data_IF_382295321118
#
_entry.id   IF_382295321118
#
_cell.length_a   1.000
_cell.length_b   1.000
_cell.length_c   1.000
_cell.angle_alpha   90.00
_cell.angle_beta   90.00
_cell.angle_gamma   90.00
#
_symmetry.space_group_name_H-M   'P 1'
#
loop_
_entity.id
_entity.type
_entity.pdbx_description
1 polymer ?
#
# COMPACT_ATOMS: atom_id res chain seq x y z
N UNK A 1 10.65 -5.63 -21.43
CA UNK A 1 12.47 -4.91 -21.55
C UNK A 1 13.01 -5.06 -20.11
N UNK A 2 13.44 -5.54 -19.43
CA UNK A 2 14.01 -5.23 -17.31
C UNK A 2 13.92 -3.52 -17.32
N UNK A 3 13.39 -3.14 -16.35
CA UNK A 3 13.56 -1.49 -15.95
C UNK A 3 14.00 -1.53 -14.76
N UNK A 4 14.59 -0.69 -14.04
CA UNK A 4 14.76 -0.35 -12.45
C UNK A 4 13.99 0.63 -11.68
N UNK A 5 13.47 0.11 -10.63
CA UNK A 5 12.65 0.80 -9.49
C UNK A 5 13.95 1.23 -8.98
N UNK A 6 13.87 2.61 -8.48
CA UNK A 6 14.50 3.46 -7.89
C UNK A 6 14.03 3.75 -6.05
N UNK A 7 12.42 3.97 -6.10
CA UNK A 7 11.80 4.88 -5.26
C UNK A 7 10.42 4.36 -5.30
N UNK A 8 9.77 4.86 -4.10
CA UNK A 8 8.17 4.91 -4.21
C UNK A 8 7.88 5.96 -3.37
N UNK A 9 6.62 6.03 -3.22
CA UNK A 9 5.63 7.12 -3.01
C UNK A 9 5.92 8.03 -1.62
N UNK A 10 6.54 7.45 -0.32
CA UNK A 10 7.82 8.48 -0.01
C UNK A 10 8.94 8.47 0.60
N UNK A 11 9.97 7.17 -0.19
CA UNK A 11 11.17 6.95 0.08
C UNK A 11 11.87 6.49 -1.50
N UNK A 12 12.95 6.44 -1.58
CA UNK A 12 14.01 5.71 -2.22
C UNK A 12 13.96 4.39 -1.92
N UNK A 13 14.59 3.12 -2.53
CA UNK A 13 14.67 2.38 -1.86
C UNK A 13 16.24 1.96 -1.58
N UNK A 14 16.54 1.06 -0.36
CA UNK A 14 17.76 0.61 -0.32
C UNK A 14 18.72 0.40 -1.45
N UNK A 15 18.93 -0.43 -2.15
CA UNK A 15 19.05 -0.49 -3.74
C UNK A 15 18.13 -0.47 -4.86
N UNK A 16 18.64 0.11 -6.29
CA UNK A 16 17.49 -0.17 -7.32
C UNK A 16 16.88 -1.83 -7.45
N UNK A 17 15.72 -2.09 -8.01
CA UNK A 17 15.57 -3.40 -8.06
C UNK A 17 14.53 -3.56 -9.43
N UNK A 18 15.51 -4.30 -9.95
CA UNK A 18 15.19 -4.69 -11.63
C UNK A 18 14.00 -5.55 -11.56
N UNK A 19 13.04 -5.32 -12.12
CA UNK A 19 11.75 -5.76 -12.41
C UNK A 19 11.56 -5.87 -14.21
N UNK A 20 10.26 -6.42 -14.34
CA UNK A 20 9.41 -6.23 -16.02
C UNK A 20 8.59 -6.35 -16.16
N UNK A 21 7.95 -5.75 -14.82
CA UNK A 21 6.34 -5.10 -14.35
C UNK A 21 6.23 -5.16 -13.79
N UNK A 22 5.04 -4.27 -12.71
CA UNK A 22 4.77 -3.44 -11.67
C UNK A 22 3.43 -3.16 -11.46
N UNK A 23 3.04 -3.93 -10.13
CA UNK A 23 1.80 -3.94 -9.85
C UNK A 23 1.18 -2.48 -9.07
N UNK A 24 0.82 -1.20 -10.00
CA UNK A 24 0.43 -0.29 -8.82
C UNK A 24 -1.15 0.34 -8.93
N UNK A 25 -1.43 0.38 -7.63
CA UNK A 25 -2.44 0.38 -7.29
C UNK A 25 -2.64 2.00 -7.03
N UNK A 26 -4.14 2.70 -7.14
CA UNK A 26 -4.41 4.16 -6.97
C UNK A 26 -3.53 4.78 -5.98
N UNK A 27 -2.88 6.11 -6.01
CA UNK A 27 -2.00 6.60 -5.19
C UNK A 27 -0.87 5.90 -4.91
N UNK A 28 -0.51 4.79 -5.15
CA UNK A 28 1.28 4.81 -5.11
C UNK A 28 1.67 5.07 -6.03
N UNK A 29 3.02 5.70 -6.27
CA UNK A 29 4.14 6.35 -6.96
C UNK A 29 5.14 5.39 -6.71
N UNK A 30 5.83 4.54 -8.00
CA UNK A 30 7.05 4.43 -7.95
C UNK A 30 8.08 4.92 -9.11
N UNK A 31 8.76 5.26 -8.54
CA UNK A 31 9.77 6.43 -9.18
C UNK A 31 11.78 5.15 -10.07
N UNK A 32 10.97 4.96 -11.38
CA UNK A 32 11.83 4.12 -11.93
C UNK A 32 12.62 4.82 -13.34
N UNK A 33 13.67 3.74 -13.38
CA UNK A 33 14.74 4.27 -15.00
C UNK A 33 14.69 3.22 -15.98
N UNK A 34 14.30 3.58 -16.85
CA UNK A 34 14.05 2.88 -18.38
C UNK A 34 15.17 2.92 -19.00
N UNK A 35 16.16 2.26 -19.55
CA UNK A 35 16.98 2.32 -20.47
C UNK A 35 16.77 2.03 -21.75
N UNK A 36 16.60 2.65 -22.66
CA UNK A 36 16.00 2.88 -23.90
C UNK A 36 16.90 1.99 -25.13
N UNK A 37 18.48 2.85 -24.63
CA UNK A 37 19.65 1.98 -25.61
C UNK A 37 20.07 0.67 -25.79
N UNK A 38 19.45 -0.19 -24.86
CA UNK A 38 19.17 -1.53 -24.80
C UNK A 38 17.54 -1.85 -25.23
N UNK A 39 17.05 -1.43 -25.98
CA UNK A 39 15.62 -1.87 -26.65
C UNK A 39 15.98 -2.32 -27.92
N UNK A 40 15.78 -3.50 -28.74
CA UNK A 40 15.94 -4.40 -29.53
C UNK A 40 15.36 -3.69 -30.77
N UNK A 41 14.16 -2.75 -30.33
CA UNK A 41 13.27 -2.23 -31.31
C UNK A 41 13.38 -0.43 -30.93
N UNK A 42 12.76 0.25 -32.04
CA UNK A 42 12.49 2.06 -32.03
C UNK A 42 10.77 2.27 -31.69
N UNK A 43 10.55 0.96 -31.21
CA UNK A 43 8.99 1.44 -30.86
C UNK A 43 8.75 0.57 -29.22
N UNK A 44 8.63 1.09 -28.26
CA UNK A 44 8.35 -0.03 -26.90
C UNK A 44 6.84 0.60 -26.25
N UNK A 45 6.12 0.11 -26.03
CA UNK A 45 4.25 -0.06 -26.15
C UNK A 45 4.88 -0.54 -24.16
N UNK A 46 4.14 0.45 -23.64
CA UNK A 46 3.47 0.63 -22.04
C UNK A 46 2.24 -0.29 -22.21
N UNK A 47 2.38 -1.80 -21.64
CA UNK A 47 0.91 -2.12 -21.58
C UNK A 47 0.26 -2.07 -19.77
N UNK A 48 -0.86 -2.35 -19.91
CA UNK A 48 -1.51 -2.74 -18.98
C UNK A 48 -1.79 -3.79 -18.58
N UNK A 49 -2.02 -5.41 -17.82
CA UNK A 49 -2.19 -6.77 -17.72
C UNK A 49 -3.21 -6.80 -16.68
N UNK A 50 -3.11 -5.95 -15.78
CA UNK A 50 -3.65 -5.53 -14.11
C UNK A 50 -5.62 -6.09 -14.21
N UNK A 51 -5.99 -6.80 -13.77
CA UNK A 51 -8.15 -7.09 -14.41
C UNK A 51 -8.39 -6.48 -13.38
N UNK A 52 -9.47 -6.05 -13.76
CA UNK A 52 -10.60 -4.70 -13.31
C UNK A 52 -11.78 -5.77 -12.84
N UNK A 53 -12.34 -5.37 -11.48
CA UNK A 53 -12.11 -5.42 -10.04
C UNK A 53 -10.80 -6.20 -10.00
N UNK A 54 -9.73 -5.86 -9.35
CA UNK A 54 -8.46 -6.53 -8.97
C UNK A 54 -8.85 -7.43 -7.76
N UNK A 55 -8.12 -8.47 -7.79
CA UNK A 55 -7.91 -9.27 -8.62
C UNK A 55 -7.95 -10.39 -9.63
N UNK A 56 -9.55 -10.60 -9.00
CA UNK A 56 -9.87 -11.82 -9.93
C UNK A 56 -11.33 -11.06 -11.13
N UNK A 57 -11.15 -9.97 -11.19
CA UNK A 57 -11.83 -9.52 -12.75
C UNK A 57 -11.74 -9.39 -14.01
N UNK A 58 -12.14 -8.84 -14.69
CA UNK A 58 -11.89 -8.83 -16.51
C UNK A 58 -10.67 -8.48 -16.95
N UNK A 59 -9.75 -9.39 -17.80
CA UNK A 59 -8.30 -8.94 -17.92
C UNK A 59 -8.38 -7.73 -18.99
N UNK A 60 -7.79 -6.86 -18.56
CA UNK A 60 -7.54 -5.57 -20.12
C UNK A 60 -7.84 -5.55 -21.66
N UNK A 61 -8.88 -5.23 -22.19
CA UNK A 61 -9.21 -5.28 -23.44
C UNK A 61 -8.01 -4.35 -24.29
N UNK A 62 -8.46 -4.04 -25.91
CA UNK A 62 -7.47 -3.41 -26.25
C UNK A 62 -7.70 -1.96 -25.78
N UNK A 63 -8.71 -1.52 -25.23
CA UNK A 63 -8.75 -0.14 -24.97
C UNK A 63 -8.04 0.47 -23.72
N UNK A 64 -7.81 -0.45 -22.73
CA UNK A 64 -7.36 -0.62 -21.49
C UNK A 64 -6.06 -1.01 -21.26
N UNK A 65 -5.73 -2.40 -22.09
CA UNK A 65 -4.34 -2.89 -22.17
C UNK A 65 -3.34 -1.89 -22.67
N UNK A 66 -3.24 -1.26 -22.95
CA UNK A 66 -2.36 0.03 -23.40
C UNK A 66 -2.49 1.05 -22.73
N UNK A 67 -1.38 1.57 -22.40
CA UNK A 67 -0.95 2.57 -21.33
C UNK A 67 -0.59 3.86 -22.47
N UNK A 68 0.68 3.72 -23.03
CA UNK A 68 1.24 4.56 -23.93
C UNK A 68 2.44 4.01 -24.94
N UNK A 69 3.18 4.66 -25.46
CA UNK A 69 4.52 4.55 -26.73
C UNK A 69 5.43 5.13 -26.78
N UNK A 70 6.55 4.82 -26.62
CA UNK A 70 7.90 5.17 -26.73
C UNK A 70 8.36 4.87 -27.82
N UNK A 71 9.01 6.18 -28.67
CA UNK A 71 9.61 5.89 -30.44
C UNK A 71 10.79 6.34 -30.07
N UNK A 72 11.64 5.41 -29.97
CA UNK A 72 13.31 5.42 -29.50
C UNK A 72 13.65 5.87 -30.74
N UNK A 73 14.06 6.84 -30.50
CA UNK A 73 15.28 7.75 -31.84
C UNK A 73 16.76 7.21 -31.69
N UNK A 74 17.42 6.81 -32.20
CA UNK A 74 19.04 6.61 -32.30
C UNK A 74 19.60 7.99 -32.07
N UNK A 75 20.34 8.30 -31.46
CA UNK A 75 21.34 9.62 -31.15
C UNK A 75 21.97 10.13 -32.35
N UNK A 76 21.55 11.28 -32.16
CA UNK A 76 22.46 11.94 -33.47
C UNK A 76 23.67 12.25 -33.42
N UNK A 77 24.85 12.83 -34.17
CA UNK A 77 25.96 13.24 -33.99
C UNK A 77 26.13 14.65 -33.31
N UNK A 78 25.38 15.04 -32.80
CA UNK A 78 25.52 16.47 -31.73
C UNK A 78 24.30 15.90 -30.74
N UNK A 79 23.94 15.24 -30.43
CA UNK A 79 23.33 14.83 -29.27
C UNK A 79 24.21 14.19 -27.73
N UNK A 80 24.03 15.13 -27.07
CA UNK A 80 25.44 14.78 -25.85
C UNK A 80 25.47 13.23 -25.56
N UNK A 81 26.70 12.60 -24.99
CA UNK A 81 26.43 11.44 -24.08
C UNK A 81 25.13 11.48 -23.15
N UNK A 82 24.68 10.19 -22.81
CA UNK A 82 24.40 10.49 -21.52
C UNK A 82 24.99 9.60 -20.97
N UNK A 83 25.73 10.56 -19.30
CA UNK A 83 26.25 10.56 -18.18
C UNK A 83 25.28 10.31 -17.40
N UNK A 84 23.87 9.42 -17.19
CA UNK A 84 23.00 9.31 -16.23
C UNK A 84 23.55 8.15 -15.77
N UNK A 85 23.55 7.31 -14.16
CA UNK A 85 23.57 6.57 -13.78
C UNK A 85 22.64 5.87 -13.05
N UNK A 86 22.64 4.54 -12.40
CA UNK A 86 21.54 3.97 -11.58
C UNK A 86 22.70 3.54 -10.30
N UNK A 87 22.28 4.36 -9.35
CA UNK A 87 23.62 3.89 -8.37
C UNK A 87 23.20 2.69 -7.17
N UNK A 88 24.16 2.02 -7.49
CA UNK A 88 23.77 0.24 -6.57
C UNK A 88 23.54 0.78 -5.12
N UNK A 89 23.35 1.75 -4.84
CA UNK A 89 22.94 2.19 -3.31
C UNK A 89 22.01 3.25 -3.40
N UNK A 90 21.08 3.20 -2.80
CA UNK A 90 20.30 4.85 -2.45
C UNK A 90 20.26 5.04 -0.88
N UNK A 91 19.53 5.84 -0.27
CA UNK A 91 19.61 6.87 0.41
C UNK A 91 19.48 5.67 1.73
N UNK A 92 19.99 5.44 2.76
CA UNK A 92 19.84 4.93 3.92
C UNK A 92 18.65 5.46 4.94
N UNK A 93 17.32 4.93 4.44
CA UNK A 93 16.54 4.88 5.74
C UNK A 93 16.23 4.50 6.92
N UNK A 94 16.00 4.62 8.06
CA UNK A 94 15.71 3.80 9.02
C UNK A 94 15.13 2.86 8.96
N UNK A 95 16.11 1.74 9.36
CA UNK A 95 15.66 0.17 9.83
C UNK A 95 14.63 0.27 10.28
N UNK A 96 13.70 -0.82 9.49
CA UNK A 96 12.27 -1.23 11.12
C UNK A 96 12.53 -2.73 11.37
N UNK A 97 14.17 -3.05 11.40
CA UNK A 97 14.93 -3.88 11.98
C UNK A 97 14.04 -4.15 13.42
N UNK A 98 13.09 -4.96 13.70
CA UNK A 98 12.27 -5.10 15.25
C UNK A 98 11.31 -3.19 15.40
N UNK A 99 10.24 -3.21 15.56
CA UNK A 99 9.90 -2.12 16.43
C UNK A 99 10.99 -2.03 17.37
N UNK A 100 11.54 -1.67 18.20
CA UNK A 100 11.32 -1.39 19.31
C UNK A 100 10.25 -0.94 20.24
N UNK A 101 10.10 -1.47 21.44
CA UNK A 101 9.03 -1.82 21.92
C UNK A 101 7.50 -1.05 21.62
N UNK A 102 6.91 -1.82 20.35
CA UNK A 102 5.25 -0.81 19.67
C UNK A 102 5.45 -0.57 20.75
N UNK A 103 4.77 0.91 20.16
CA UNK A 103 3.75 1.28 21.54
C UNK A 103 2.68 0.98 21.66
N UNK A 104 2.04 0.70 20.70
CA UNK A 104 0.64 0.00 20.74
C UNK A 104 0.65 -1.02 19.09
N UNK A 105 -0.28 -2.32 19.48
CA UNK A 105 -0.38 -2.93 18.25
C UNK A 105 -2.25 -2.82 18.03
N UNK A 106 -2.49 -2.38 16.34
CA UNK A 106 -3.66 -2.13 16.34
C UNK A 106 -4.45 -3.44 15.27
N UNK A 107 -5.41 -3.70 15.37
CA UNK A 107 -6.09 -4.45 13.99
C UNK A 107 -7.54 -3.62 13.20
N UNK A 108 -6.67 -3.55 11.98
CA UNK A 108 -7.55 -2.01 10.90
C UNK A 108 -8.19 -3.81 9.85
N UNK A 109 -9.88 -3.75 10.41
CA UNK A 109 -10.76 -4.76 9.69
C UNK A 109 -11.36 -3.61 8.52
N UNK A 110 -11.02 -4.50 7.05
CA UNK A 110 -11.87 -3.67 6.16
C UNK A 110 -13.27 -4.89 5.50
N UNK A 111 -14.07 -4.00 5.93
CA UNK A 111 -15.71 -4.54 6.08
C UNK A 111 -16.22 -4.62 4.33
N UNK A 112 -17.09 -4.90 3.73
CA UNK A 112 -17.90 -4.56 2.33
C UNK A 112 -19.44 -5.15 2.83
N UNK A 113 -20.20 -4.11 2.65
CA UNK A 113 -21.64 -4.80 2.97
C UNK A 113 -22.58 -4.62 1.96
N UNK A 114 -23.06 -5.86 1.83
CA UNK A 114 -24.18 -5.70 0.18
C UNK A 114 -25.70 -6.06 0.55
N UNK A 115 -26.26 -5.33 -0.01
CA UNK A 115 -28.01 -5.82 -0.44
C UNK A 115 -28.02 -7.09 -0.64
N UNK A 116 -29.41 -7.62 -0.26
CA UNK A 116 -30.03 -8.65 -0.84
C UNK A 116 -29.61 -9.16 -1.87
N UNK A 117 -29.67 -8.66 -2.98
CA UNK A 117 -29.37 -8.80 -4.37
C UNK A 117 -27.81 -9.24 -4.72
N UNK A 118 -26.96 -8.65 -3.65
CA UNK A 118 -25.46 -9.02 -3.43
C UNK A 118 -24.65 -7.32 -3.98
N UNK A 119 -25.40 -6.11 -4.29
CA UNK A 119 -24.77 -4.75 -4.57
C UNK A 119 -23.99 -4.35 -3.12
N UNK A 120 -23.18 -3.70 -3.39
CA UNK A 120 -22.52 -2.93 -2.91
C UNK A 120 -23.19 -1.89 -2.10
N UNK A 121 -23.23 -1.59 -0.84
CA UNK A 121 -23.97 -0.33 -0.42
C UNK A 121 -22.70 0.49 0.31
N UNK A 122 -22.00 -0.45 1.31
CA UNK A 122 -21.09 1.01 1.84
C UNK A 122 -19.69 -0.19 2.19
N UNK A 123 -18.77 0.37 2.58
CA UNK A 123 -17.55 -0.32 2.92
C UNK A 123 -16.97 0.79 4.24
N UNK A 124 -16.22 -0.24 5.05
CA UNK A 124 -15.88 0.46 6.41
C UNK A 124 -14.53 0.14 6.93
N UNK A 125 -13.86 0.68 7.76
CA UNK A 125 -12.71 0.41 8.17
C UNK A 125 -13.45 0.13 9.70
N UNK A 126 -12.93 -1.17 10.00
CA UNK A 126 -13.71 -1.30 11.66
C UNK A 126 -15.23 -1.42 11.96
N UNK A 127 -15.61 -1.35 11.10
CA UNK A 127 -16.91 -1.14 10.96
C UNK A 127 -17.65 -0.33 11.24
N UNK A 128 -17.06 1.46 11.14
CA UNK A 128 -17.09 2.44 11.74
C UNK A 128 -17.52 3.42 10.32
N UNK A 129 -18.12 4.42 10.23
CA UNK A 129 -18.18 5.52 10.03
C UNK A 129 -17.68 6.99 10.10
N UNK A 130 -17.05 7.60 9.20
CA UNK A 130 -16.16 9.04 9.03
C UNK A 130 -16.62 10.01 10.31
N UNK A 131 -17.91 9.93 10.22
CA UNK A 131 -18.47 10.76 11.40
C UNK A 131 -18.25 9.81 12.86
N UNK A 132 -18.04 8.92 13.20
CA UNK A 132 -18.76 8.29 14.50
C UNK A 132 -16.65 8.90 15.01
N UNK A 133 -16.95 8.54 16.58
CA UNK A 133 -15.60 9.03 17.18
C UNK A 133 -14.71 8.56 16.81
N UNK A 134 -13.52 9.37 16.98
CA UNK A 134 -11.99 8.56 16.38
C UNK A 134 -11.53 7.51 16.81
N UNK A 135 -11.13 6.84 16.51
CA UNK A 135 -10.47 5.48 17.65
C UNK A 135 -8.62 5.12 17.30
N UNK A 136 -8.23 5.47 15.88
CA UNK A 136 -7.18 5.63 15.53
C UNK A 136 -6.21 6.97 16.21
N UNK A 137 -5.99 6.68 17.19
CA UNK A 137 -4.82 7.54 18.21
C UNK A 137 -3.57 7.51 18.38
N UNK A 138 -2.79 7.69 17.40
CA UNK A 138 -1.13 7.13 17.88
C UNK A 138 -0.43 8.70 18.15
N UNK A 139 0.61 8.35 18.87
CA UNK A 139 1.72 9.32 19.26
C UNK A 139 2.22 9.41 18.73
N UNK A 140 2.40 11.15 18.70
CA UNK A 140 3.67 11.42 17.71
C UNK A 140 4.84 11.30 18.24
N UNK A 141 5.86 11.32 17.20
CA UNK A 141 7.15 10.16 17.16
C UNK A 141 7.21 9.22 17.85
N UNK A 142 6.14 8.53 17.60
CA UNK A 142 6.07 6.47 18.01
C UNK A 142 6.07 5.82 16.73
N UNK A 143 6.20 4.42 16.81
CA UNK A 143 5.86 3.75 15.96
C UNK A 143 5.12 2.52 16.27
N UNK A 144 4.17 2.06 15.18
CA UNK A 144 3.20 1.12 15.44
C UNK A 144 3.27 0.24 14.86
N UNK A 145 2.33 -1.25 14.94
CA UNK A 145 2.32 -2.15 14.73
C UNK A 145 1.31 -2.60 14.51
N UNK A 146 0.14 -2.56 13.03
CA UNK A 146 -0.56 -2.48 12.42
C UNK A 146 -1.18 -3.69 11.36
N UNK A 147 -2.12 -4.90 12.28
CA UNK A 147 -2.45 -5.81 11.25
C UNK A 147 -3.53 -5.30 10.53
N UNK A 148 -3.29 -4.87 9.40
CA UNK A 148 -4.63 -4.62 8.29
C UNK A 148 -5.31 -5.93 7.94
N UNK A 149 -6.23 -6.71 8.01
CA UNK A 149 -7.08 -7.70 7.67
C UNK A 149 -8.50 -7.17 6.73
N UNK A 150 -7.47 -7.92 5.47
CA UNK A 150 -9.35 -7.47 4.30
C UNK A 150 -10.09 -8.54 4.58
N UNK A 151 -11.17 -8.25 4.60
CA UNK A 151 -12.33 -9.50 4.75
C UNK A 151 -13.04 -9.81 3.69
N UNK A 152 -12.99 -8.85 2.37
CA UNK A 152 -13.89 -8.25 1.29
C UNK A 152 -13.63 -9.22 0.01
N UNK A 153 -13.54 -9.50 -1.10
CA UNK A 153 -13.15 -9.95 -2.20
C UNK A 153 -12.08 -8.78 -3.01
N UNK A 154 -11.95 -7.64 -2.88
CA UNK A 154 -11.07 -6.54 -3.36
C UNK A 154 -9.76 -6.37 -3.08
N UNK A 155 -8.59 -6.65 -3.69
CA UNK A 155 -7.39 -5.94 -2.75
C UNK A 155 -7.70 -4.20 -3.05
N UNK A 156 -7.57 -3.66 -1.60
CA UNK A 156 -7.49 -2.50 -1.30
C UNK A 156 -6.27 -1.79 -0.79
N UNK A 157 -5.80 -0.37 -1.30
CA UNK A 157 -4.80 0.33 -1.54
C UNK A 157 -4.97 1.11 0.04
N UNK A 158 -4.41 0.76 1.21
CA UNK A 158 -4.71 1.65 2.55
C UNK A 158 -3.46 2.74 2.13
N UNK A 159 -4.22 4.25 2.45
CA UNK A 159 -3.16 5.26 2.17
C UNK A 159 -3.52 5.91 3.89
N UNK A 160 -2.24 6.36 4.04
CA UNK A 160 -2.90 6.88 5.66
C UNK A 160 -2.15 8.45 5.97
N UNK A 161 -2.43 9.62 6.06
CA UNK A 161 -2.08 10.79 5.79
C UNK A 161 -1.30 10.97 7.08
N UNK A 162 -0.05 11.75 6.51
CA UNK A 162 0.77 11.95 7.51
C UNK A 162 2.16 10.92 8.16
N UNK A 163 1.50 9.66 8.42
CA UNK A 163 2.22 8.70 8.68
C UNK A 163 2.60 7.69 7.35
N UNK A 164 4.08 7.21 8.03
CA UNK A 164 4.66 6.67 6.42
C UNK A 164 4.60 4.72 7.23
N UNK A 165 4.83 4.19 6.18
CA UNK A 165 4.78 2.67 6.44
C UNK A 165 5.32 1.58 5.60
N UNK A 166 5.75 0.48 6.60
CA UNK A 166 6.80 -0.52 5.56
C UNK A 166 5.58 -1.81 5.70
N UNK A 167 5.22 -2.40 4.92
CA UNK A 167 5.33 -3.93 5.00
C UNK A 167 6.38 -4.62 5.09
N UNK A 168 5.73 -5.28 6.27
CA UNK A 168 6.78 -6.56 6.75
C UNK A 168 6.19 -8.02 6.45
N UNK A 169 4.85 -8.19 6.49
CA UNK A 169 4.42 -9.89 6.47
C UNK A 169 3.19 -9.56 6.09
N UNK A 170 2.62 -10.16 4.90
CA UNK A 170 1.13 -10.79 4.48
C UNK A 170 1.27 -12.40 4.84
N UNK A 171 -0.01 -12.48 5.23
CA UNK A 171 -0.45 -14.05 5.70
C UNK A 171 -1.39 -14.03 5.88
N UNK A 172 -2.09 -15.26 4.55
CA UNK A 172 -3.05 -16.00 4.35
C UNK A 172 -4.05 -16.19 5.88
N UNK A 173 -5.84 -15.96 5.78
CA UNK A 173 -6.23 -16.38 6.28
C UNK A 173 -7.37 -17.49 5.82
N UNK A 174 -7.05 -18.37 6.87
CA UNK A 174 -7.66 -20.11 6.54
C UNK A 174 -9.16 -19.72 7.13
N UNK A 175 -10.04 -20.30 6.70
CA UNK A 175 -11.58 -20.48 7.32
C UNK A 175 -11.89 -18.88 6.95
N UNK A 176 -11.83 -18.77 5.88
CA UNK A 176 -11.89 -16.93 6.07
C UNK A 176 -13.31 -16.71 6.32
N UNK A 177 -14.82 -17.54 5.79
CA UNK A 177 -15.87 -17.07 6.10
C UNK A 177 -16.43 -17.38 7.65
N UNK A 178 -16.00 -18.50 8.39
CA UNK A 178 -15.84 -18.16 10.29
C UNK A 178 -15.38 -17.05 10.13
N UNK A 179 -14.33 -16.78 10.37
CA UNK A 179 -13.31 -15.51 10.45
C UNK A 179 -14.47 -14.22 10.00
N UNK A 180 -14.62 -14.03 9.16
CA UNK A 180 -15.56 -13.09 9.05
C UNK A 180 -16.99 -13.56 9.39
N UNK A 181 -17.83 -14.09 9.69
CA UNK A 181 -18.87 -14.66 10.48
C UNK A 181 -18.62 -13.67 11.72
N UNK A 182 -17.62 -14.07 12.45
CA UNK A 182 -17.00 -13.55 13.68
C UNK A 182 -16.98 -12.02 13.78
N UNK A 183 -16.44 -11.94 12.61
CA UNK A 183 -15.84 -10.43 12.90
C UNK A 183 -17.17 -9.79 12.59
N UNK A 184 -18.25 -9.51 11.78
CA UNK A 184 -19.04 -9.08 11.82
C UNK A 184 -20.24 -8.91 12.91
N UNK A 185 -19.90 -10.16 13.93
CA UNK A 185 -20.84 -10.05 14.66
C UNK A 185 -20.44 -9.12 16.29
N UNK A 186 -18.93 -9.39 16.32
CA UNK A 186 -18.29 -9.21 17.05
C UNK A 186 -17.17 -7.90 16.83
N UNK A 187 -16.58 -7.99 15.90
CA UNK A 187 -15.66 -6.36 15.59
C UNK A 187 -14.53 -6.20 16.30
N UNK A 188 -14.08 -7.61 16.47
CA UNK A 188 -12.91 -7.96 17.56
C UNK A 188 -12.17 -8.64 17.22
N UNK A 189 -10.96 -8.64 16.37
CA UNK A 189 -10.08 -9.51 15.52
C UNK A 189 -9.14 -10.66 16.82
N UNK A 190 -8.94 -9.92 18.14
CA UNK A 190 -8.73 -11.10 19.21
C UNK A 190 -9.43 -11.80 19.01
N UNK A 191 -10.96 -11.09 19.84
CA UNK A 191 -11.99 -12.37 20.16
C UNK A 191 -12.42 -12.94 19.26
N UNK A 192 -12.11 -12.72 18.08
CA UNK A 192 -11.90 -13.54 16.82
C UNK A 192 -11.06 -14.66 16.65
N UNK A 193 -9.92 -14.32 17.09
CA UNK A 193 -8.79 -15.45 17.21
C UNK A 193 -8.73 -15.57 15.76
N UNK A 194 -8.29 -14.51 15.39
CA UNK A 194 -7.04 -13.82 14.29
C UNK A 194 -6.23 -14.79 14.35
N UNK A 195 -5.05 -15.02 15.30
CA UNK A 195 -4.20 -15.85 15.22
C UNK A 195 -4.22 -17.24 15.09
N UNK A 196 -5.64 -17.59 14.95
CA UNK A 196 -5.75 -19.24 14.18
C UNK A 196 -5.89 -19.10 13.13
N UNK A 197 -6.61 -18.02 12.72
CA UNK A 197 -7.26 -18.02 11.19
C UNK A 197 -5.84 -17.63 10.23
N UNK A 198 -4.86 -16.78 10.83
CA UNK A 198 -3.83 -16.31 9.78
C UNK A 198 -2.89 -17.18 9.60
N UNK A 199 -3.20 -18.19 9.57
CA UNK A 199 -1.68 -19.17 9.82
C UNK A 199 -1.24 -20.28 8.17
N UNK A 200 -2.03 -19.47 7.23
CA UNK A 200 -1.73 -19.70 5.85
C UNK A 200 -0.67 -19.63 5.62
N UNK A 201 -0.02 -19.90 4.40
CA UNK A 201 1.15 -19.30 3.50
C UNK A 201 1.97 -17.92 3.69
N UNK A 202 2.43 -17.78 3.84
CA UNK A 202 2.99 -16.09 4.13
C UNK A 202 3.78 -15.98 2.46
N UNK A 203 2.76 -14.88 1.92
CA UNK A 203 3.47 -13.87 0.78
C UNK A 203 4.21 -12.93 0.95
N UNK A 204 5.64 -12.78 0.60
CA UNK A 204 7.14 -12.33 0.71
C UNK A 204 6.28 -10.52 0.33
N UNK A 205 6.45 -9.60 0.73
CA UNK A 205 6.16 -8.00 0.28
C UNK A 205 7.66 -8.22 -0.91
N UNK A 206 7.01 -7.53 -1.99
CA UNK A 206 8.18 -7.64 -3.37
C UNK A 206 9.13 -6.49 -2.79
N UNK A 207 10.55 -6.87 -3.24
CA UNK A 207 11.68 -6.22 -3.01
C UNK A 207 11.52 -4.58 -3.40
N UNK A 208 10.49 -4.40 -4.46
CA UNK A 208 10.22 -2.70 -5.01
C UNK A 208 9.55 -2.08 -3.89
N UNK A 209 9.09 -2.58 -2.87
CA UNK A 209 8.34 -1.86 -2.15
C UNK A 209 8.79 -2.20 -0.62
N UNK A 210 9.87 -2.82 -0.69
CA UNK A 210 10.58 -2.79 0.94
C UNK A 210 11.31 -1.45 1.33
N UNK A 211 10.32 -0.43 1.19
CA UNK A 211 10.74 0.59 1.98
C UNK A 211 9.79 1.51 2.55
N UNK A 212 10.08 2.79 2.70
CA UNK A 212 8.54 3.79 3.77
C UNK A 212 8.07 4.36 2.46
N UNK A 213 6.64 3.65 2.41
CA UNK A 213 5.54 4.00 1.96
C UNK A 213 4.41 4.92 2.34
N UNK A 214 3.46 5.34 1.80
CA UNK A 214 1.98 5.70 2.36
C UNK A 214 0.90 5.14 1.85
N UNK A 215 1.17 4.45 0.74
CA UNK A 215 0.14 3.65 0.41
C UNK A 215 0.44 2.27 0.37
N UNK A 216 -0.36 1.62 1.11
CA UNK A 216 0.07 -0.52 0.76
C UNK A 216 -1.33 -1.41 0.21
N UNK A 217 -0.53 -2.00 -0.70
CA UNK A 217 -1.69 -3.10 -1.26
C UNK A 217 -2.32 -4.00 -0.13
N UNK A 218 -4.08 -4.57 0.13
CA UNK A 218 -3.96 -5.29 1.53
C UNK A 218 -5.12 -6.84 0.20
N UNK A 219 -4.50 -7.76 -0.28
CA UNK A 219 -4.76 -8.33 -0.97
C UNK A 219 -5.75 -9.16 -0.21
N UNK A 220 -6.82 -9.63 -0.89
CA UNK A 220 -8.40 -10.31 -0.15
C UNK A 220 -8.15 -11.05 0.39
N UNK A 221 -8.64 -11.87 2.11
CA UNK A 221 -8.00 -13.14 2.68
C UNK A 221 -6.89 -13.04 3.17
N UNK A 222 -6.16 -11.57 3.15
CA UNK A 222 -5.14 -11.64 4.06
C UNK A 222 -5.09 -10.84 5.62
N UNK A 223 -3.92 -11.16 6.27
CA UNK A 223 -3.39 -9.61 7.12
C UNK A 223 -2.38 -9.49 6.07
N UNK A 224 -2.38 -8.40 6.18
CA UNK A 224 -0.96 -7.37 6.16
C UNK A 224 -0.85 -6.71 7.17
N UNK A 225 0.64 -7.11 7.77
CA UNK A 225 1.06 -6.70 8.54
C UNK A 225 2.16 -5.19 8.18
N UNK A 226 1.96 -4.51 8.61
CA UNK A 226 2.73 -2.93 8.40
C UNK A 226 3.14 -2.41 9.93
N UNK A 227 4.42 -1.66 9.16
CA UNK A 227 5.17 -0.87 10.71
C UNK A 227 4.59 0.44 10.08
N UNK A 228 4.03 1.15 10.84
CA UNK A 228 3.64 2.79 10.98
C UNK A 228 4.10 3.53 12.18
N UNK A 229 5.02 4.79 10.93
CA UNK A 229 5.66 5.66 11.69
C UNK A 229 5.04 6.34 12.04
N UNK A 230 4.90 7.67 12.84
CA UNK A 230 4.31 8.78 13.21
C UNK A 230 5.53 9.69 13.29
N UNK A 231 6.79 9.45 12.52
CA UNK A 231 7.57 10.32 12.24
C UNK A 231 8.48 10.72 11.36
N UNK A 232 9.10 11.73 11.32
CA UNK A 232 10.32 11.67 10.39
C UNK A 232 11.24 10.40 9.79
N UNK A 233 11.31 9.26 8.68
CA UNK A 233 11.48 7.93 8.63
C UNK A 233 13.30 8.61 7.77
N UNK A 234 13.24 9.45 7.10
CA UNK A 234 14.89 9.96 6.99
C UNK A 234 15.66 10.15 8.04
N UNK A 235 15.13 11.15 9.35
CA UNK A 235 15.55 11.21 10.28
C UNK A 235 15.60 10.83 11.77
N UNK A 236 14.61 9.92 11.63
CA UNK A 236 13.82 9.10 12.86
C UNK A 236 14.00 10.27 13.95
N UNK A 237 13.55 11.69 13.57
CA UNK A 237 13.37 12.30 14.17
C UNK A 237 11.41 12.75 14.83
N UNK A 238 11.33 13.73 15.46
CA UNK A 238 9.35 13.96 15.60
C UNK A 238 9.32 15.01 14.52
N UNK A 239 7.90 15.49 14.53
CA UNK A 239 7.59 16.09 13.33
C UNK A 239 8.27 17.66 13.23
N UNK A 240 8.57 18.38 12.73
CA UNK A 240 9.10 20.04 12.67
C UNK A 240 8.15 20.89 13.22
N UNK A 241 7.13 19.96 13.15
CA UNK A 241 5.12 21.00 13.47
C UNK A 241 4.73 20.31 14.37
N UNK A 242 3.71 21.34 15.07
CA UNK A 242 2.63 20.57 15.91
C UNK A 242 1.73 19.73 15.35
N UNK A 243 2.11 18.63 14.48
CA UNK A 243 1.07 17.23 14.32
C UNK A 243 0.06 16.64 15.30
N UNK A 244 -0.14 17.57 16.14
CA UNK A 244 -1.64 17.07 16.97
C UNK A 244 -2.77 18.10 16.55
N UNK A 245 -1.88 19.49 15.65
CA UNK A 245 -3.36 20.39 15.37
C UNK A 245 -4.58 19.79 14.81
N UNK A 246 -5.86 20.27 15.51
CA UNK A 246 -7.08 19.99 14.12
C UNK A 246 -7.25 20.70 13.03
N UNK A 247 -7.40 20.12 11.81
CA UNK A 247 -8.34 18.86 12.29
C UNK A 247 -7.81 17.70 12.55
N UNK A 248 -6.62 17.21 12.85
CA UNK A 248 -5.99 16.39 12.50
C UNK A 248 -5.95 15.54 11.20
N UNK A 249 -5.96 14.17 10.57
CA UNK A 249 -5.82 13.49 9.58
C UNK A 249 -6.86 12.43 9.45
N UNK A 250 -6.79 11.75 8.14
CA UNK A 250 -7.44 10.60 7.87
C UNK A 250 -6.86 9.12 7.28
N UNK A 251 -7.12 8.33 7.41
CA UNK A 251 -6.49 7.02 6.64
C UNK A 251 -7.71 6.33 5.65
N UNK A 252 -7.65 5.74 5.00
CA UNK A 252 -8.54 4.99 3.57
C UNK A 252 -8.65 4.00 2.71
N UNK A 253 -9.05 3.40 2.83
CA UNK A 253 -9.02 3.07 1.18
C UNK A 253 -9.13 3.83 -0.34
N UNK A 254 -7.71 3.90 -1.04
CA UNK A 254 -7.34 4.93 -1.46
C UNK A 254 -8.31 4.50 -3.50
N UNK A 255 -9.16 3.71 -3.53
CA UNK A 255 -9.93 3.53 -4.53
C UNK A 255 -11.17 4.48 -4.47
N UNK A 256 -11.38 4.99 -5.06
CA UNK A 256 -12.21 7.08 -4.60
C UNK A 256 -14.02 6.41 -4.48
N UNK A 257 -14.14 5.40 -5.13
CA UNK A 257 -15.35 4.75 -4.92
C UNK A 257 -15.81 4.25 -3.32
N UNK A 258 -14.79 3.50 -2.98
CA UNK A 258 -14.76 2.82 -1.66
C UNK A 258 -14.84 3.92 -0.65
N UNK A 259 -13.65 5.21 -1.01
CA UNK A 259 -13.59 5.81 0.29
C UNK A 259 -14.74 6.71 -0.15
N UNK A 260 -15.40 6.97 -1.38
CA UNK A 260 -16.65 7.91 -0.72
C UNK A 260 -17.89 7.23 -0.21
N UNK A 261 -17.70 5.75 -0.72
CA UNK A 261 -18.99 4.78 0.35
C UNK A 261 -18.24 4.47 1.27
N UNK A 262 -17.64 5.70 2.39
CA UNK A 262 -17.31 5.47 3.40
C UNK A 262 -16.39 4.61 4.05
N UNK A 263 -15.04 4.06 3.16
CA UNK A 263 -13.84 3.30 3.15
C UNK A 263 -12.73 4.36 4.25
N UNK A 264 -13.40 5.26 4.86
CA UNK A 264 -12.25 6.71 5.24
C UNK A 264 -12.61 6.33 7.16
N UNK A 265 -11.48 6.28 7.55
CA UNK A 265 -12.25 7.35 8.90
C UNK A 265 -10.67 8.00 9.57
N UNK A 266 -11.37 9.05 10.58
CA UNK A 266 -10.20 10.03 10.99
C UNK A 266 -9.15 9.68 11.96
N UNK A 267 -8.40 10.14 11.92
CA UNK A 267 -6.92 9.50 12.48
C UNK A 267 -6.36 10.84 13.32
N UNK A 268 -6.34 11.23 14.82
CA UNK A 268 -6.13 12.18 15.36
C UNK A 268 -4.40 12.21 16.19
N UNK A 269 -3.22 11.92 15.79
CA UNK A 269 -2.15 12.13 16.88
C UNK A 269 -2.22 12.99 17.95
N UNK A 270 -1.91 12.37 19.23
CA UNK A 270 -1.57 12.39 20.61
C UNK A 270 0.08 13.07 21.03
N UNK A 271 -0.22 14.14 21.70
CA UNK A 271 1.49 14.39 22.05
C UNK A 271 2.45 13.31 22.55
#
# INVERSE_FOLDING_TARGET
>A
MPFHVVGSDASYLAAPVTVTNLLISPAEIFDVVVDFSMSPTAEVEMLNSAPYPFPTGTAPGPLNGKVMKFVVTPNGPRDPPDNSTVPDREVPYANVASPGPTSETRYIAMYEYLTPSGQSTHLYINGLRLEDPVTETPRSGTTELWHVINLTGDNHPLHIHLGMFQAVKTQQLLDLQAFTDCMTQVNDAVKCGVDQHAVGPVVPVPDHEKTWKNVVKVPPGFVTTVVVAFKLVDTNQPYPFDATAEPGYIYYCHILDHEDNAMIRPLKLLP
#
